data_IF_489968848942
#
_entry.id   IF_489968848942
#
_cell.length_a   1.000
_cell.length_b   1.000
_cell.length_c   1.000
_cell.angle_alpha   90.00
_cell.angle_beta   90.00
_cell.angle_gamma   90.00
#
_symmetry.space_group_name_H-M   'P 1'
#
loop_
_entity.id
_entity.type
_entity.pdbx_description
1 polymer ?
#
# COMPACT_ATOMS: atom_id res chain seq x y z
N UNK A 1 -0.90 -20.97 0.14
CA UNK A 1 -1.40 -19.93 1.24
C UNK A 1 0.26 -19.50 2.01
N UNK A 2 -0.17 -18.27 2.36
CA UNK A 2 1.34 -17.53 2.65
C UNK A 2 0.78 -16.55 4.29
N UNK A 3 2.14 -16.44 4.79
CA UNK A 3 1.55 -15.93 6.02
C UNK A 3 2.08 -13.90 5.33
N UNK A 4 1.05 -13.31 5.84
CA UNK A 4 1.37 -11.60 5.37
C UNK A 4 1.14 -11.49 6.97
N UNK A 5 2.06 -9.91 7.12
CA UNK A 5 2.09 -8.58 7.83
C UNK A 5 1.42 -7.89 7.29
N UNK A 6 0.76 -7.66 7.86
CA UNK A 6 0.28 -6.01 7.88
C UNK A 6 0.60 -5.05 8.57
N UNK A 7 1.10 -4.10 8.73
CA UNK A 7 1.36 -2.81 9.02
C UNK A 7 0.66 -1.48 9.06
N UNK A 8 -0.08 -0.92 9.40
CA UNK A 8 -1.19 0.03 8.85
C UNK A 8 -1.99 0.41 10.02
N UNK A 9 -2.69 1.24 9.40
CA UNK A 9 -4.17 2.10 10.34
C UNK A 9 -5.30 1.35 10.81
N UNK A 10 -5.48 1.02 12.43
CA UNK A 10 -7.24 0.79 11.84
C UNK A 10 -7.71 1.72 12.68
N UNK A 11 -8.82 1.89 11.89
CA UNK A 11 -9.86 3.05 11.74
C UNK A 11 -10.95 2.33 13.00
N UNK A 12 -11.91 2.94 13.23
CA UNK A 12 -12.75 2.71 14.25
C UNK A 12 -14.51 2.92 13.40
N UNK A 13 -14.35 3.59 12.24
CA UNK A 13 -15.34 4.06 11.42
C UNK A 13 -15.27 3.27 10.13
N UNK A 14 -15.76 2.42 9.46
CA UNK A 14 -16.14 2.09 8.17
C UNK A 14 -14.59 0.75 7.94
N UNK A 15 -14.72 -0.49 7.21
CA UNK A 15 -13.68 -1.15 6.43
C UNK A 15 -13.07 -0.98 5.75
N UNK A 16 -11.97 -0.20 6.13
CA UNK A 16 -10.63 0.12 5.30
C UNK A 16 -9.50 -0.39 6.27
N UNK A 17 -8.25 -0.09 5.50
CA UNK A 17 -7.03 -0.39 6.02
C UNK A 17 -6.77 -1.65 5.95
N UNK A 18 -6.08 -1.66 7.07
CA UNK A 18 -5.86 -3.20 7.47
C UNK A 18 -7.23 -4.04 7.70
N UNK A 19 -8.27 -3.73 8.54
CA UNK A 19 -9.35 -4.42 8.43
C UNK A 19 -9.67 -4.82 7.09
N UNK A 20 -9.99 -4.08 5.96
CA UNK A 20 -9.76 -4.62 4.64
C UNK A 20 -9.23 -5.74 3.84
N UNK A 21 -8.17 -5.79 4.28
CA UNK A 21 -6.84 -6.51 3.64
C UNK A 21 -7.10 -7.52 4.20
N UNK A 22 -7.25 -7.38 5.69
CA UNK A 22 -7.18 -8.88 6.74
C UNK A 22 -8.37 -9.18 6.02
N UNK A 23 -9.76 -8.87 6.42
CA UNK A 23 -10.51 -9.63 5.69
C UNK A 23 -10.47 -10.26 4.09
N UNK A 24 -10.11 -9.44 3.30
CA UNK A 24 -9.64 -9.75 1.33
C UNK A 24 -9.19 -11.05 1.74
N UNK A 25 -7.62 -10.80 2.36
CA UNK A 25 -6.44 -12.21 2.05
C UNK A 25 -7.04 -13.30 2.69
N UNK A 26 -7.81 -12.88 3.97
CA UNK A 26 -8.11 -14.27 4.73
C UNK A 26 -9.44 -15.18 3.75
N UNK A 27 -10.01 -14.17 3.11
CA UNK A 27 -11.07 -15.21 2.37
C UNK A 27 -10.52 -15.58 0.83
N UNK A 28 -8.97 -15.42 1.01
CA UNK A 28 -8.37 -15.70 -0.34
C UNK A 28 -7.48 -16.99 0.40
N UNK A 29 -7.59 -17.23 1.61
CA UNK A 29 -6.89 -18.07 1.85
C UNK A 29 -5.48 -18.11 2.60
N UNK A 30 -5.44 -16.92 3.02
CA UNK A 30 -3.76 -16.32 3.83
C UNK A 30 -3.91 -16.11 4.81
N UNK A 31 -2.78 -16.89 5.47
CA UNK A 31 -2.86 -15.82 7.36
C UNK A 31 -2.13 -15.11 7.03
N UNK A 32 -3.18 -14.38 8.56
CA UNK A 32 -2.59 -12.75 8.02
C UNK A 32 -2.64 -12.29 9.95
N UNK A 33 -1.69 -11.86 9.94
CA UNK A 33 -1.08 -11.10 11.38
C UNK A 33 -1.07 -9.80 10.58
N UNK A 34 -1.94 -8.91 11.97
CA UNK A 34 -2.01 -7.60 11.64
C UNK A 34 -0.82 -6.64 13.02
N UNK A 35 -0.26 -5.46 12.81
CA UNK A 35 0.15 -4.74 14.22
C UNK A 35 -0.38 -3.11 13.33
N UNK A 36 -1.25 -2.41 14.61
CA UNK A 36 -1.45 -1.32 14.00
C UNK A 36 -0.51 -0.30 14.38
N UNK A 37 -0.16 0.70 12.95
CA UNK A 37 0.66 1.40 13.35
C UNK A 37 0.26 2.81 13.65
N UNK A 38 -1.90 2.89 14.05
CA UNK A 38 -1.74 3.58 14.83
C UNK A 38 -3.67 2.76 14.39
N UNK A 39 -4.08 4.08 15.97
CA UNK A 39 -5.33 3.94 16.03
C UNK A 39 -5.76 4.90 15.83
N UNK A 40 -7.46 4.91 14.80
CA UNK A 40 -7.69 6.62 14.83
C UNK A 40 -9.12 6.29 14.36
N UNK A 41 -10.15 7.55 14.94
CA UNK A 41 -11.12 7.46 15.28
C UNK A 41 -12.20 7.26 14.23
N UNK A 42 -11.34 7.53 13.38
CA UNK A 42 -12.21 7.57 11.98
C UNK A 42 -11.71 8.06 10.85
N UNK A 43 -12.17 7.75 9.88
CA UNK A 43 -11.37 7.94 7.96
C UNK A 43 -10.81 9.45 8.10
N UNK A 44 -9.49 9.31 7.45
CA UNK A 44 -8.97 10.64 7.37
C UNK A 44 -9.51 11.59 6.10
N UNK A 45 -10.25 11.23 5.44
CA UNK A 45 -10.91 12.40 4.80
C UNK A 45 -12.21 12.95 5.27
N UNK A 46 -12.81 12.32 6.52
CA UNK A 46 -13.50 13.21 7.01
C UNK A 46 -12.58 14.31 8.38
N UNK A 47 -11.82 14.89 8.16
CA UNK A 47 -11.39 16.55 8.24
C UNK A 47 -10.54 16.03 9.54
N UNK A 48 -11.12 15.59 10.27
CA UNK A 48 -10.69 15.27 11.63
C UNK A 48 -10.89 13.94 12.12
N UNK A 49 -9.76 13.72 13.05
CA UNK A 49 -9.93 12.57 13.76
C UNK A 49 -8.78 12.43 14.88
N UNK A 50 -9.21 11.50 15.98
CA UNK A 50 -8.36 11.38 17.00
C UNK A 50 -7.25 10.24 15.95
N UNK A 51 -6.03 10.11 16.62
CA UNK A 51 -5.34 9.49 16.54
C UNK A 51 -4.22 9.11 16.90
N UNK A 52 -4.35 7.68 18.16
CA UNK A 52 -3.48 7.28 18.79
C UNK A 52 -2.12 6.34 17.83
N UNK A 53 -0.38 6.84 18.67
CA UNK A 53 0.45 6.33 17.99
C UNK A 53 0.54 5.06 18.44
N UNK A 54 1.11 4.15 17.86
CA UNK A 54 0.98 2.55 18.43
C UNK A 54 2.61 2.34 18.12
N UNK A 55 3.33 2.98 17.80
CA UNK A 55 4.57 2.72 17.35
C UNK A 55 5.42 1.73 18.51
N UNK A 56 5.17 2.12 19.66
CA UNK A 56 6.03 1.20 21.07
C UNK A 56 5.43 -0.15 21.27
N UNK A 57 3.88 -0.24 21.04
CA UNK A 57 3.52 -1.49 20.79
C UNK A 57 3.69 -3.01 19.81
N UNK A 58 3.64 -2.05 18.45
CA UNK A 58 3.71 -2.50 17.10
C UNK A 58 5.12 -3.34 17.36
N UNK A 59 6.27 -2.28 18.15
CA UNK A 59 8.08 -2.97 18.11
C UNK A 59 8.30 -4.09 18.90
N UNK A 60 7.21 -3.92 20.42
CA UNK A 60 7.27 -4.97 20.92
C UNK A 60 6.58 -6.05 20.42
N UNK A 61 5.72 -6.06 20.18
CA UNK A 61 4.83 -7.14 19.27
C UNK A 61 5.76 -7.69 18.14
N UNK A 62 6.66 -7.10 17.22
CA UNK A 62 7.17 -7.62 16.13
C UNK A 62 8.71 -8.70 16.91
N UNK A 63 9.15 -7.94 18.02
CA UNK A 63 10.06 -8.37 18.56
C UNK A 63 10.09 -10.03 18.94
N UNK A 64 8.60 -9.61 19.56
CA UNK A 64 8.24 -11.18 20.49
C UNK A 64 7.52 -12.26 19.49
N UNK A 65 7.13 -11.51 18.30
CA UNK A 65 6.78 -12.26 16.99
C UNK A 65 8.39 -13.12 16.47
N UNK A 66 9.34 -12.28 16.60
CA UNK A 66 10.81 -12.98 15.93
C UNK A 66 11.22 -13.84 17.05
N UNK A 67 11.21 -13.78 18.14
CA UNK A 67 11.54 -14.90 19.46
C UNK A 67 10.52 -15.92 19.30
N UNK A 68 9.03 -16.20 19.05
CA UNK A 68 8.63 -16.94 18.63
C UNK A 68 8.67 -17.58 17.35
N UNK A 69 9.76 -17.62 16.53
CA UNK A 69 9.74 -18.12 15.25
C UNK A 69 8.98 -17.70 14.24
N UNK A 70 8.38 -16.58 14.67
CA UNK A 70 6.93 -16.46 13.52
C UNK A 70 8.24 -15.65 12.09
N UNK A 71 7.47 -16.23 10.89
CA UNK A 71 8.23 -15.70 9.71
C UNK A 71 7.22 -15.37 8.72
N UNK A 72 7.33 -14.48 7.77
CA UNK A 72 6.23 -13.91 6.74
C UNK A 72 6.77 -14.13 5.18
N UNK A 73 6.01 -14.36 4.29
CA UNK A 73 6.04 -14.38 3.60
C UNK A 73 6.14 -12.66 2.39
N UNK A 74 4.91 -12.05 2.87
CA UNK A 74 4.84 -10.61 2.54
C UNK A 74 4.75 -9.80 3.66
N UNK A 75 5.16 -8.28 3.93
CA UNK A 75 4.56 -7.79 4.74
C UNK A 75 4.22 -6.28 3.88
N UNK A 76 3.12 -5.85 4.76
CA UNK A 76 2.57 -4.68 3.70
C UNK A 76 2.82 -3.49 4.44
N UNK A 77 3.39 -2.45 4.03
CA UNK A 77 3.06 -1.31 5.02
C UNK A 77 2.24 0.04 4.65
N UNK A 78 1.50 0.46 5.33
CA UNK A 78 0.39 1.01 5.31
C UNK A 78 0.70 2.56 5.76
N UNK A 79 -0.35 3.15 6.27
CA UNK A 79 -0.06 4.57 7.10
C UNK A 79 0.60 4.57 8.37
N UNK A 80 1.75 5.70 8.48
CA UNK A 80 2.34 6.15 9.67
C UNK A 80 1.79 7.49 10.08
N UNK A 81 2.33 7.55 11.86
CA UNK A 81 1.93 8.43 12.16
C UNK A 81 3.41 9.83 12.02
N UNK A 82 4.53 9.44 11.31
CA UNK A 82 5.70 10.11 11.69
C UNK A 82 6.77 9.77 10.89
N UNK A 83 7.60 10.44 10.97
CA UNK A 83 9.28 10.49 10.89
C UNK A 83 9.70 9.18 11.84
N UNK A 84 9.97 9.14 13.14
CA UNK A 84 10.15 8.34 14.24
C UNK A 84 9.41 6.76 13.73
N UNK A 85 8.71 6.77 13.42
CA UNK A 85 7.89 5.72 13.32
C UNK A 85 8.48 4.99 12.07
N UNK A 86 8.51 5.70 10.85
CA UNK A 86 8.99 5.34 9.73
C UNK A 86 10.56 4.47 9.89
N UNK A 87 11.50 5.68 10.77
CA UNK A 87 12.76 4.82 11.12
C UNK A 87 12.64 3.76 11.59
N UNK A 88 11.75 3.39 12.89
CA UNK A 88 11.72 2.19 13.62
C UNK A 88 11.24 1.03 12.56
N UNK A 89 10.40 1.64 11.40
CA UNK A 89 9.60 0.48 10.45
C UNK A 89 10.63 0.23 9.44
N UNK A 90 11.07 1.37 8.84
CA UNK A 90 12.83 0.61 8.28
C UNK A 90 13.79 -0.31 8.98
N UNK A 91 13.99 -0.42 9.62
CA UNK A 91 14.97 -1.04 10.51
C UNK A 91 14.07 -2.23 11.13
N UNK A 92 12.96 -2.48 11.18
CA UNK A 92 12.29 -3.62 11.77
C UNK A 92 12.27 -4.36 9.91
N UNK A 93 11.08 -3.69 9.11
CA UNK A 93 10.90 -4.16 7.91
C UNK A 93 12.00 -4.94 7.05
N UNK A 94 13.67 -4.19 7.68
CA UNK A 94 14.49 -4.22 6.78
C UNK A 94 15.45 -6.14 7.11
N UNK A 95 15.05 -6.26 8.20
CA UNK A 95 15.50 -7.45 9.38
C UNK A 95 14.58 -8.43 8.41
N UNK A 96 13.00 -8.58 8.82
CA UNK A 96 12.09 -9.04 8.34
C UNK A 96 12.11 -9.38 6.43
N UNK A 97 12.64 -8.36 5.56
CA UNK A 97 13.44 -8.32 4.14
C UNK A 97 14.53 -9.82 4.10
N UNK A 98 15.65 -9.04 4.92
CA UNK A 98 16.42 -9.71 4.36
C UNK A 98 16.55 -11.60 5.12
N UNK A 99 15.15 -11.93 5.90
CA UNK A 99 14.78 -13.11 6.14
C UNK A 99 13.58 -13.51 4.95
N UNK A 100 13.44 -12.88 4.14
CA UNK A 100 12.99 -13.66 2.88
C UNK A 100 11.74 -13.38 2.44
N UNK A 101 11.12 -12.01 3.07
CA UNK A 101 9.95 -11.60 3.30
C UNK A 101 9.61 -10.62 1.88
N UNK A 102 8.58 -10.93 1.07
CA UNK A 102 8.44 -9.23 -0.24
C UNK A 102 7.56 -8.15 1.04
N UNK A 103 8.56 -7.20 -0.02
CA UNK A 103 7.89 -5.82 1.16
C UNK A 103 7.10 -4.88 0.14
N UNK A 104 5.98 -4.55 0.90
CA UNK A 104 5.28 -3.64 -0.09
C UNK A 104 4.59 -2.25 0.60
N UNK A 105 5.07 -1.63 0.02
CA UNK A 105 4.55 0.12 0.46
C UNK A 105 3.25 0.31 -0.11
N UNK A 106 2.22 0.59 0.78
CA UNK A 106 0.77 1.83 0.16
C UNK A 106 1.11 2.72 0.93
N UNK A 107 1.53 4.25 0.04
CA UNK A 107 1.69 4.88 1.12
C UNK A 107 1.04 6.30 0.91
N UNK A 108 -0.31 5.80 2.23
CA UNK A 108 -0.94 6.76 2.56
C UNK A 108 -0.80 8.35 2.25
N UNK A 109 -0.65 8.94 1.36
CA UNK A 109 -0.44 10.23 1.68
C UNK A 109 -1.69 11.39 1.07
N UNK A 110 -2.72 11.57 0.12
CA UNK A 110 -3.59 11.70 -0.11
C UNK A 110 -4.43 11.07 -1.51
N UNK A 111 -5.07 12.06 -1.89
CA UNK A 111 -6.44 11.60 -3.32
C UNK A 111 -6.25 12.83 -4.29
N UNK A 112 -6.88 12.29 -5.55
CA UNK A 112 -7.55 13.37 -6.41
C UNK A 112 -6.32 14.60 -6.52
N UNK A 113 -5.46 14.67 -6.25
CA UNK A 113 -4.24 15.82 -6.89
C UNK A 113 -4.08 17.02 -5.02
N UNK A 114 -4.79 16.19 -4.27
CA UNK A 114 -4.58 16.90 -2.74
C UNK A 114 -4.48 15.39 -1.49
N UNK A 115 -3.42 16.03 -1.21
CA UNK A 115 -3.00 15.62 0.46
C UNK A 115 -4.36 15.91 1.15
N UNK A 116 -3.89 14.59 2.36
CA UNK A 116 -5.36 14.23 3.32
C UNK A 116 -4.51 15.37 4.24
N UNK A 117 -5.45 16.20 4.69
CA UNK A 117 -5.20 17.33 5.81
C UNK A 117 -4.68 16.86 7.01
N UNK A 118 -4.53 15.56 7.57
CA UNK A 118 -3.67 15.02 8.86
C UNK A 118 -2.54 14.79 8.06
N UNK A 119 -1.90 14.28 7.24
CA UNK A 119 -0.87 13.98 6.63
C UNK A 119 0.11 15.62 6.72
N UNK A 120 1.37 15.29 7.45
CA UNK A 120 2.15 16.19 7.67
C UNK A 120 3.05 15.91 6.41
N UNK A 121 4.47 17.22 6.31
CA UNK A 121 5.33 17.05 5.45
C UNK A 121 6.21 16.02 5.99
N UNK A 122 6.36 15.72 7.66
CA UNK A 122 6.99 14.37 8.07
C UNK A 122 6.69 13.31 7.81
N UNK A 123 5.33 13.20 7.84
CA UNK A 123 4.83 11.39 7.13
C UNK A 123 5.28 11.66 5.61
N UNK A 124 5.17 12.83 4.73
CA UNK A 124 5.72 12.49 3.35
C UNK A 124 7.20 11.75 3.51
N UNK A 125 8.33 12.62 4.29
CA UNK A 125 9.54 11.99 4.28
C UNK A 125 9.65 10.71 4.91
N UNK A 126 8.56 10.39 5.56
CA UNK A 126 8.76 8.83 6.29
C UNK A 126 8.69 8.23 5.57
N UNK A 127 7.54 8.61 4.40
CA UNK A 127 6.58 7.35 3.32
C UNK A 127 8.03 7.33 2.06
N UNK A 128 8.59 8.24 1.89
CA UNK A 128 10.19 8.55 1.03
C UNK A 128 11.30 7.93 1.97
N UNK A 129 11.24 7.65 2.94
CA UNK A 129 12.43 6.63 4.10
C UNK A 129 12.02 5.52 3.08
N UNK A 130 10.47 5.05 4.08
CA UNK A 130 10.40 3.59 3.64
C UNK A 130 10.19 3.09 1.93
N UNK A 131 10.13 3.61 1.24
CA UNK A 131 10.43 3.68 -0.48
C UNK A 131 11.69 2.91 -0.60
N UNK A 132 12.24 3.23 0.19
CA UNK A 132 14.17 2.97 -0.07
C UNK A 132 14.28 1.02 0.19
N UNK A 133 13.27 0.79 1.23
CA UNK A 133 13.31 -0.61 2.07
C UNK A 133 12.37 -1.35 1.07
N UNK A 134 11.29 -1.25 0.17
CA UNK A 134 10.15 -1.67 -0.47
C UNK A 134 10.56 -2.41 -1.28
N UNK A 135 10.26 -3.51 -1.85
CA UNK A 135 10.47 -4.09 -3.15
C UNK A 135 9.39 -3.98 -3.87
N UNK A 136 8.04 -3.79 -3.45
CA UNK A 136 7.17 -2.90 -4.54
C UNK A 136 6.14 -1.61 -3.96
N UNK A 137 5.88 -0.17 -4.10
CA UNK A 137 5.34 0.33 -4.12
C UNK A 137 3.97 0.53 -4.88
N UNK A 138 2.89 1.16 -4.11
CA UNK A 138 1.63 1.28 -5.28
C UNK A 138 1.30 2.87 -4.99
N UNK A 139 1.64 3.36 -5.13
CA UNK A 139 1.14 5.21 -5.04
C UNK A 139 0.44 4.81 -5.70
N UNK A 140 -0.87 6.00 -5.53
CA UNK A 140 -1.71 6.88 -7.05
C UNK A 140 -1.10 7.92 -7.16
N UNK A 141 -1.37 8.36 -7.83
CA UNK A 141 -0.77 9.71 -9.05
C UNK A 141 -0.29 11.03 -8.38
N UNK A 142 -1.34 11.17 -6.91
CA UNK A 142 -1.61 12.63 -5.74
C UNK A 142 0.02 11.54 -5.20
N UNK A 143 -0.20 11.14 -4.48
CA UNK A 143 0.86 10.41 -3.68
C UNK A 143 2.45 9.97 -4.52
N UNK A 144 2.48 9.85 -5.53
CA UNK A 144 3.40 9.27 -6.43
C UNK A 144 4.22 11.17 -6.66
N UNK A 145 3.30 11.90 -7.14
CA UNK A 145 4.21 13.44 -7.33
C UNK A 145 4.12 13.70 -5.89
N UNK A 146 3.78 13.72 -4.83
CA UNK A 146 4.20 13.86 -3.04
C UNK A 146 5.42 13.12 -3.08
N UNK A 147 5.77 11.84 -3.16
CA UNK A 147 7.19 11.56 -3.00
C UNK A 147 8.76 12.10 -3.90
N UNK A 148 8.13 11.93 -5.40
CA UNK A 148 9.31 12.95 -5.95
C UNK A 148 9.23 14.20 -5.79
N UNK A 149 8.62 15.03 -4.78
CA UNK A 149 8.18 16.72 -5.34
C UNK A 149 8.45 16.74 -6.71
N UNK A 150 7.63 16.55 -7.48
CA UNK A 150 7.22 17.09 -8.85
C UNK A 150 5.95 16.82 -9.05
N UNK A 151 5.18 17.35 -9.94
CA UNK A 151 4.16 17.32 -10.90
C UNK A 151 4.86 16.46 -12.04
N UNK A 152 4.72 15.44 -12.73
CA UNK A 152 5.51 14.43 -13.64
C UNK A 152 4.31 13.66 -14.07
N UNK A 153 4.30 13.12 -15.18
CA UNK A 153 3.50 12.18 -15.83
C UNK A 153 3.26 10.58 -15.35
N UNK A 154 2.41 9.64 -14.81
CA UNK A 154 2.94 8.71 -14.30
C UNK A 154 3.94 7.95 -14.99
N UNK A 155 4.66 8.10 -16.02
CA UNK A 155 6.05 7.09 -16.52
C UNK A 155 6.75 7.69 -16.01
N UNK A 156 6.92 8.67 -15.99
CA UNK A 156 7.99 9.72 -15.54
C UNK A 156 8.22 9.27 -13.75
N UNK A 157 7.00 9.40 -12.91
CA UNK A 157 7.04 8.97 -11.32
C UNK A 157 7.24 7.39 -11.35
N UNK A 158 6.52 6.61 -12.41
CA UNK A 158 7.30 5.59 -11.73
C UNK A 158 8.82 5.14 -12.08
N UNK A 159 9.50 5.52 -12.87
CA UNK A 159 11.15 5.70 -13.30
C UNK A 159 11.64 6.11 -12.00
N UNK A 160 11.55 7.70 -11.96
CA UNK A 160 12.10 8.09 -10.87
C UNK A 160 11.88 7.11 -8.96
N UNK A 161 10.53 6.87 -9.08
CA UNK A 161 10.43 6.06 -7.80
C UNK A 161 11.32 4.49 -7.89
N UNK A 162 11.23 3.78 -8.70
CA UNK A 162 11.58 2.44 -9.46
C UNK A 162 13.73 2.60 -9.12
N UNK A 163 14.40 3.67 -9.91
CA UNK A 163 15.23 3.41 -9.43
C UNK A 163 16.05 2.31 -10.50
N UNK A 164 15.12 1.48 -11.21
CA UNK A 164 15.79 0.37 -11.63
C UNK A 164 16.22 -0.80 -10.73
N UNK A 165 15.74 -0.22 -9.47
CA UNK A 165 15.87 -1.31 -8.08
C UNK A 165 14.55 -1.87 -7.87
N UNK A 166 13.35 -1.36 -7.51
CA UNK A 166 12.20 -1.80 -7.08
C UNK A 166 10.68 -1.69 -8.18
N UNK A 167 10.13 -2.41 -7.78
CA UNK A 167 8.56 -2.21 -8.91
C UNK A 167 7.93 -1.43 -7.99
N UNK A 168 7.54 -0.58 -8.88
CA UNK A 168 6.37 0.70 -8.77
C UNK A 168 4.76 0.20 -9.59
N UNK A 169 3.74 1.01 -9.43
CA UNK A 169 2.71 0.81 -9.79
C UNK A 169 1.90 1.74 -9.48
N UNK A 170 1.67 3.19 -10.14
CA UNK A 170 1.34 3.90 -10.18
C UNK A 170 -0.69 4.07 -10.45
N UNK A 171 -1.20 4.20 -9.61
CA UNK A 171 -2.46 3.95 -9.40
C UNK A 171 -3.39 4.99 -9.79
N UNK A 172 -4.65 5.10 -10.39
CA UNK A 172 -5.48 6.00 -10.93
C UNK A 172 -5.26 7.17 -11.59
N UNK A 173 -4.38 6.64 -12.77
CA UNK A 173 -4.05 7.24 -13.85
C UNK A 173 -5.26 7.71 -14.82
N UNK A 174 -5.39 8.58 -14.43
CA UNK A 174 -6.93 9.01 -15.55
C UNK A 174 -6.55 9.47 -17.02
N UNK A 175 -7.63 8.65 -17.64
CA UNK A 175 -7.11 9.04 -19.30
C UNK A 175 -8.25 10.38 -19.23
N UNK A 176 -8.71 10.62 -20.70
CA UNK A 176 -9.42 11.38 -21.01
C UNK A 176 -10.75 11.55 -21.00
N UNK A 177 -10.81 10.08 -21.19
CA UNK A 177 -11.97 9.45 -21.04
C UNK A 177 -12.18 8.97 -19.45
N UNK A 178 -13.50 9.53 -18.62
CA UNK A 178 -13.79 8.88 -17.19
C UNK A 178 -14.34 7.64 -16.89
N UNK A 179 -14.69 7.08 -18.32
CA UNK A 179 -14.61 5.46 -18.14
C UNK A 179 -13.54 4.33 -18.05
N UNK A 180 -12.53 4.86 -18.43
CA UNK A 180 -11.42 4.05 -18.33
C UNK A 180 -10.28 4.30 -16.73
N UNK A 181 -10.21 3.40 -16.09
CA UNK A 181 -8.84 3.58 -15.43
C UNK A 181 -7.40 3.25 -16.12
N UNK A 182 -6.57 3.67 -15.38
CA UNK A 182 -4.75 3.04 -15.82
C UNK A 182 -4.37 3.08 -14.65
N UNK A 183 -2.82 1.92 -14.40
CA UNK A 183 -2.24 1.66 -13.92
C UNK A 183 -0.77 1.36 -14.64
N UNK A 184 0.18 2.66 -14.51
CA UNK A 184 1.59 2.68 -15.38
C UNK A 184 2.42 1.94 -14.10
N UNK A 185 3.37 1.33 -14.46
CA UNK A 185 4.75 0.81 -13.76
C UNK A 185 5.47 0.02 -13.86
N UNK A 186 6.38 -0.34 -13.34
CA UNK A 186 7.54 -0.89 -13.62
C UNK A 186 7.94 -2.43 -12.50
N UNK A 187 7.83 -3.40 -13.46
CA UNK A 187 8.59 -4.64 -12.81
C UNK A 187 9.88 -4.78 -13.36
N UNK A 188 10.50 -4.57 -11.84
CA UNK A 188 11.94 -4.44 -11.63
C UNK A 188 12.70 -6.24 -11.56
N UNK A 189 12.04 -7.19 -11.25
CA UNK A 189 12.09 -8.71 -11.80
C UNK A 189 12.05 -9.18 -13.11
N UNK A 190 11.60 -8.20 -14.08
CA UNK A 190 11.15 -8.81 -15.16
C UNK A 190 11.88 -7.57 -16.14
N UNK A 191 12.39 -6.70 -15.31
CA UNK A 191 13.12 -4.99 -16.54
C UNK A 191 11.96 -5.13 -17.54
N UNK A 192 10.35 -5.02 -16.76
CA UNK A 192 9.25 -4.82 -17.89
C UNK A 192 8.45 -3.39 -17.28
N UNK A 193 7.85 -2.80 -18.27
CA UNK A 193 6.75 -1.78 -18.54
C UNK A 193 5.61 -2.49 -17.53
N UNK A 194 4.99 -1.80 -16.86
CA UNK A 194 3.45 -2.63 -16.49
C UNK A 194 2.45 -1.18 -17.32
N UNK A 195 1.68 -1.98 -17.91
CA UNK A 195 0.13 -0.81 -18.38
C UNK A 195 -0.73 -1.63 -18.74
N UNK A 196 -1.50 -1.23 -17.94
CA UNK A 196 -2.82 -2.10 -16.93
C UNK A 196 -4.04 -0.92 -17.60
N UNK A 197 -5.25 -1.46 -18.17
CA UNK A 197 -6.36 -0.66 -18.44
C UNK A 197 -7.75 -1.55 -17.85
N UNK A 198 -8.73 -0.64 -17.20
CA UNK A 198 -9.20 -1.21 -16.84
C UNK A 198 -10.80 -0.60 -16.40
N UNK A 199 -11.87 -1.15 -16.43
CA UNK A 199 -13.07 -0.35 -16.54
C UNK A 199 -13.32 0.52 -15.23
N UNK A 200 -13.39 1.70 -15.07
CA UNK A 200 -13.59 2.35 -14.49
C UNK A 200 -15.38 2.30 -13.56
N UNK A 201 -15.20 2.32 -12.34
CA UNK A 201 -16.71 2.14 -12.02
C UNK A 201 -16.47 3.73 -11.09
N UNK A 202 -17.40 4.86 -11.91
CA UNK A 202 -17.73 6.54 -11.33
C UNK A 202 -18.13 6.39 -9.71
N UNK A 203 -17.80 7.10 -9.26
CA UNK A 203 -17.89 7.40 -7.43
C UNK A 203 -16.77 7.53 -6.78
N UNK A 204 -17.09 7.74 -5.40
CA UNK A 204 -15.90 7.78 -4.21
C UNK A 204 -16.63 6.92 -3.56
N UNK A 205 -15.04 6.18 -3.60
CA UNK A 205 -15.48 4.25 -2.96
C UNK A 205 -14.31 4.65 -1.83
N UNK A 206 -14.43 4.07 -0.89
CA UNK A 206 -13.55 4.48 0.22
C UNK A 206 -13.07 2.74 0.32
N UNK A 207 -11.92 2.42 0.72
CA UNK A 207 -11.33 1.09 1.01
C UNK A 207 -10.65 0.63 -0.40
N UNK A 208 -10.53 1.42 -1.69
CA UNK A 208 -10.35 0.38 -2.86
C UNK A 208 -9.24 0.34 -3.36
N UNK A 209 -7.88 1.31 -2.71
CA UNK A 209 -6.83 0.82 -2.55
C UNK A 209 -6.50 -0.28 -1.57
N UNK A 210 -6.94 -0.43 -0.32
CA UNK A 210 -6.44 -1.24 0.47
C UNK A 210 -7.26 -2.42 0.10
N UNK A 211 -8.28 -2.81 -1.09
CA UNK A 211 -8.58 -4.37 -1.46
C UNK A 211 -7.80 -4.41 -3.24
N UNK A 212 -7.60 -3.34 -3.40
CA UNK A 212 -6.58 -3.61 -4.37
C UNK A 212 -4.98 -4.26 -4.21
N UNK A 213 -4.69 -3.89 -2.96
CA UNK A 213 -3.17 -3.79 -2.55
C UNK A 213 -3.52 -4.85 -1.86
N UNK A 214 -4.51 -5.95 -1.24
CA UNK A 214 -5.18 -7.18 -0.67
C UNK A 214 -4.71 -8.31 -2.07
N UNK A 215 -5.39 -7.87 -2.77
CA UNK A 215 -5.94 -8.91 -3.98
C UNK A 215 -4.48 -8.85 -5.01
N UNK A 216 -3.71 -7.57 -5.37
CA UNK A 216 -2.06 -7.83 -5.33
C UNK A 216 -1.49 -8.79 -4.74
N UNK A 217 -1.47 -8.57 -3.55
CA UNK A 217 -0.27 -9.30 -2.61
C UNK A 217 -0.90 -11.00 -3.24
N UNK A 218 -2.43 -11.13 -3.27
CA UNK A 218 -2.59 -12.77 -3.54
C UNK A 218 -1.80 -13.44 -4.71
N UNK A 219 -1.80 -12.49 -5.95
CA UNK A 219 -1.34 -12.78 -7.21
C UNK A 219 0.32 -12.68 -6.96
N UNK A 220 0.43 -11.85 -6.34
CA UNK A 220 2.04 -11.91 -6.25
C UNK A 220 2.85 -13.38 -5.04
N UNK A 221 1.70 -13.87 -4.51
CA UNK A 221 2.01 -15.11 -3.35
C UNK A 221 1.73 -16.08 -4.13
N UNK A 222 1.67 -15.86 -5.52
CA UNK A 222 0.64 -17.16 -6.64
C UNK A 222 1.96 -17.20 -7.59
N UNK A 223 2.51 -16.18 -7.63
CA UNK A 223 3.78 -16.15 -8.11
C UNK A 223 3.27 -15.70 -10.22
N UNK A 224 2.49 -14.66 -10.37
CA UNK A 224 1.80 -13.99 -11.38
C UNK A 224 2.81 -12.98 -11.98
N UNK A 225 3.01 -12.57 -12.27
CA UNK A 225 3.72 -11.41 -13.03
C UNK A 225 3.06 -10.31 -12.86
N UNK A 226 3.54 -9.26 -12.04
CA UNK A 226 3.07 -8.12 -11.36
C UNK A 226 1.83 -7.29 -12.47
N UNK A 227 1.93 -7.18 -13.58
CA UNK A 227 0.71 -6.76 -14.70
C UNK A 227 -0.14 -7.68 -14.39
N UNK A 228 0.14 -8.86 -14.19
CA UNK A 228 -1.15 -9.96 -14.24
C UNK A 228 -1.91 -9.63 -12.71
N UNK A 229 -1.13 -9.24 -11.75
CA UNK A 229 -1.46 -9.53 -10.66
C UNK A 229 -2.42 -8.04 -9.96
N UNK A 230 -1.71 -7.03 -11.15
CA UNK A 230 -2.71 -5.56 -11.38
C UNK A 230 -3.59 -5.48 -11.80
N UNK A 231 -3.83 -6.10 -13.29
CA UNK A 231 -4.94 -5.93 -14.01
C UNK A 231 -5.86 -7.12 -13.00
N UNK A 232 -5.64 -8.16 -12.57
CA UNK A 232 -6.94 -8.54 -11.49
C UNK A 232 -7.25 -7.93 -10.47
N UNK A 233 -6.28 -7.75 -9.84
CA UNK A 233 -6.84 -6.53 -8.69
C UNK A 233 -7.79 -5.15 -9.17
N UNK A 234 -7.30 -4.66 -9.86
CA UNK A 234 -8.28 -3.68 -10.52
C UNK A 234 -9.68 -4.26 -11.33
N UNK A 235 -9.75 -5.00 -11.95
CA UNK A 235 -10.75 -5.93 -12.43
C UNK A 235 -11.62 -6.30 -10.60
N UNK A 236 -11.34 -7.20 -9.90
CA UNK A 236 -11.44 -7.15 -8.91
C UNK A 236 -12.00 -6.41 -7.94
N UNK A 237 -11.40 -5.34 -7.93
CA UNK A 237 -12.43 -3.80 -7.34
C UNK A 237 -13.39 -3.25 -8.07
N UNK A 238 -13.50 -3.37 -9.29
CA UNK A 238 -14.30 -3.05 -10.52
C UNK A 238 -15.98 -3.68 -9.98
N UNK A 239 -15.34 -5.56 -10.21
CA UNK A 239 -16.66 -5.91 -9.72
C UNK A 239 -17.18 -6.02 -8.55
N UNK A 240 -16.53 -5.72 -7.40
CA UNK A 240 -16.61 -5.21 -5.94
C UNK A 240 -17.88 -4.12 -5.99
N UNK A 241 -17.45 -3.66 -6.62
CA UNK A 241 -17.95 -2.29 -6.98
C UNK A 241 -19.52 -2.12 -7.42
N UNK A 242 -19.41 -2.91 -8.50
CA UNK A 242 -20.75 -2.84 -9.70
C UNK A 242 -21.69 -4.19 -8.43
N UNK A 243 -21.31 -4.72 -7.70
CA UNK A 243 -21.69 -5.30 -7.06
C UNK A 243 -22.73 -4.83 -5.77
N UNK A 244 -22.84 -3.86 -5.36
CA UNK A 244 -22.78 -2.95 -4.23
C UNK A 244 -24.09 -2.13 -4.77
#
# INVERSE_FOLDING_TARGET
MANILLLGDITGRSCVAVRMMTRELEKRGHEVMALPTALISNTLNLGRAEVLDTTGYLLRSLALWEDMGFAFDVVSVGYITGMAQARALCDAVSRLRAKGATVLLDPILGDRGKKYNSVTEEQVDGMRLLCGVADLITPNRTEAGLLIRRDEVPEACAALLSRGERSVLITGCEEADESEGAIVGYDAARDARVDVRYPRVPGHHFGTGDMFSAILIDGLTRGWSLERAARLAAEGVSDALTTL
#
